data_IF_410044955061
#
_entry.id   IF_410044955061
#
_cell.length_a   1.000
_cell.length_b   1.000
_cell.length_c   1.000
_cell.angle_alpha   90.00
_cell.angle_beta   90.00
_cell.angle_gamma   90.00
#
_symmetry.space_group_name_H-M   'P 1'
#
loop_
_entity.id
_entity.type
_entity.pdbx_description
1 polymer ?
#
# COMPACT_ATOMS: atom_id res chain seq x y z
N UNK A 1 14.29 -1.35 2.35
CA UNK A 1 13.12 -0.81 3.22
C UNK A 1 11.77 -0.39 2.36
N UNK A 2 10.74 -0.78 3.15
CA UNK A 2 9.47 0.18 2.75
C UNK A 2 9.56 1.61 2.96
N UNK A 3 9.80 2.46 3.43
CA UNK A 3 10.06 3.71 3.59
C UNK A 3 11.45 3.83 3.29
N UNK A 4 11.40 5.41 3.01
CA UNK A 4 12.39 6.19 2.39
C UNK A 4 13.35 6.36 3.36
N UNK A 5 14.85 6.22 2.65
CA UNK A 5 15.87 6.81 4.38
C UNK A 5 15.88 8.45 3.80
N UNK A 6 16.26 9.16 4.86
CA UNK A 6 16.92 10.51 5.25
C UNK A 6 18.60 10.28 4.37
N UNK A 7 18.62 11.09 3.68
CA UNK A 7 20.20 11.51 3.36
C UNK A 7 20.51 12.73 4.08
N UNK A 8 21.11 12.50 4.70
CA UNK A 8 21.84 14.09 5.47
C UNK A 8 23.44 14.53 5.51
N UNK A 9 23.87 13.28 4.71
CA UNK A 9 25.32 13.99 4.32
C UNK A 9 26.08 12.88 3.34
N UNK A 10 27.84 13.16 2.96
CA UNK A 10 28.44 12.34 2.32
C UNK A 10 29.97 12.46 3.18
N UNK A 11 30.51 11.06 3.14
CA UNK A 11 31.75 11.38 3.32
C UNK A 11 32.78 10.82 2.07
N UNK A 12 34.13 11.05 2.42
CA UNK A 12 34.67 10.46 1.56
C UNK A 12 34.88 10.50 -0.41
N UNK A 13 34.73 12.01 -0.49
CA UNK A 13 34.19 12.78 -1.87
C UNK A 13 32.81 11.88 -2.43
N UNK A 14 32.33 10.92 -1.75
CA UNK A 14 30.95 11.14 -2.01
C UNK A 14 30.53 8.85 -2.30
N UNK A 15 31.90 8.44 -1.78
CA UNK A 15 31.95 6.93 -1.47
C UNK A 15 31.40 6.34 -0.46
N UNK A 16 30.88 7.16 0.95
CA UNK A 16 30.11 6.99 1.89
C UNK A 16 28.76 7.83 1.81
N UNK A 17 27.76 7.31 1.93
CA UNK A 17 26.40 7.94 1.97
C UNK A 17 25.79 7.97 3.49
N UNK A 18 25.94 8.77 3.87
CA UNK A 18 25.33 9.25 5.65
C UNK A 18 23.88 9.35 6.00
N UNK A 19 23.21 8.27 6.56
CA UNK A 19 21.47 8.90 6.33
C UNK A 19 20.96 8.36 7.66
N UNK A 20 19.87 8.43 7.78
CA UNK A 20 19.04 7.73 8.80
C UNK A 20 18.07 6.71 8.15
N UNK A 21 17.26 5.40 8.34
CA UNK A 21 16.24 4.97 8.08
C UNK A 21 15.51 4.40 9.29
N UNK A 22 14.05 4.48 9.24
CA UNK A 22 13.45 3.50 10.63
C UNK A 22 14.14 2.21 10.58
N UNK A 23 14.51 1.09 9.65
CA UNK A 23 14.58 -0.05 9.42
C UNK A 23 16.00 -0.11 9.59
N UNK A 24 16.75 0.81 10.31
CA UNK A 24 18.65 0.68 9.78
C UNK A 24 18.84 -0.17 11.39
N UNK A 25 17.92 -0.75 11.64
CA UNK A 25 18.40 -1.39 12.91
C UNK A 25 17.83 -2.96 12.81
N UNK A 26 16.73 -3.06 11.99
CA UNK A 26 16.41 -4.56 11.67
C UNK A 26 17.65 -5.33 11.03
N UNK A 27 17.78 -6.53 11.30
CA UNK A 27 18.55 -7.56 10.77
C UNK A 27 18.22 -7.82 8.81
N UNK A 28 17.18 -7.69 8.30
CA UNK A 28 17.12 -7.72 7.14
C UNK A 28 17.14 -6.43 6.30
N UNK A 29 17.53 -4.85 7.13
CA UNK A 29 17.62 -3.97 6.35
C UNK A 29 19.13 -3.21 6.97
N UNK A 30 19.71 -3.99 7.66
CA UNK A 30 21.41 -3.50 8.49
C UNK A 30 22.49 -3.77 7.85
N UNK A 31 22.20 -5.05 6.94
CA UNK A 31 23.65 -5.63 6.14
C UNK A 31 24.42 -4.77 5.35
N UNK A 32 25.89 -4.64 5.92
CA UNK A 32 26.86 -3.43 5.45
C UNK A 32 26.89 -2.57 5.74
N UNK A 33 25.47 -2.28 6.51
CA UNK A 33 25.72 -0.92 7.50
C UNK A 33 26.88 -0.31 8.49
N UNK A 34 27.71 0.63 8.31
CA UNK A 34 28.13 1.08 10.04
C UNK A 34 27.37 2.51 10.21
N UNK A 35 28.06 2.31 11.29
CA UNK A 35 26.87 3.83 12.45
C UNK A 35 28.15 5.25 12.63
N UNK A 36 27.54 6.06 12.69
CA UNK A 36 27.97 6.98 13.06
C UNK A 36 27.85 6.73 14.62
N UNK A 37 27.99 7.86 15.40
CA UNK A 37 27.75 7.96 17.16
C UNK A 37 26.77 8.34 17.47
N UNK A 38 25.98 9.36 16.39
CA UNK A 38 24.92 9.77 16.85
C UNK A 38 23.50 9.06 16.28
N UNK A 39 24.24 7.43 15.96
CA UNK A 39 22.87 6.92 15.41
C UNK A 39 22.93 6.55 13.32
N UNK A 40 22.99 7.33 13.24
CA UNK A 40 22.83 7.99 11.46
C UNK A 40 23.71 6.81 11.13
N UNK A 41 23.03 5.98 9.69
CA UNK A 41 23.82 4.81 9.17
C UNK A 41 24.99 5.27 8.32
N UNK A 42 25.97 4.45 7.77
CA UNK A 42 27.24 4.51 6.80
C UNK A 42 26.84 3.46 5.94
N UNK A 43 26.85 3.79 4.80
CA UNK A 43 26.65 3.41 3.86
C UNK A 43 27.84 3.39 2.71
N UNK A 44 28.48 2.18 2.04
CA UNK A 44 29.58 2.13 1.07
C UNK A 44 28.71 1.67 -0.08
N UNK A 45 29.20 2.00 -1.27
CA UNK A 45 28.22 1.87 -2.70
C UNK A 45 27.16 1.74 -2.70
N UNK A 46 26.70 2.58 -2.15
CA UNK A 46 25.23 3.23 -1.55
C UNK A 46 24.87 3.02 -3.08
N UNK A 47 24.93 3.13 -4.56
CA UNK A 47 24.64 3.98 -5.35
C UNK A 47 23.90 2.87 -6.34
N UNK A 48 24.66 2.09 -6.45
CA UNK A 48 24.18 0.04 -7.06
C UNK A 48 22.87 0.19 -6.54
N UNK A 49 22.38 0.01 -5.14
CA UNK A 49 21.45 -0.47 -4.05
C UNK A 49 20.71 0.47 -3.92
N UNK A 50 20.34 1.72 -4.97
CA UNK A 50 19.73 3.45 -5.03
C UNK A 50 18.40 2.85 -5.82
N UNK A 51 17.31 3.01 -5.23
CA UNK A 51 16.42 3.00 -7.11
C UNK A 51 15.67 4.00 -7.16
N UNK A 52 15.61 5.21 -6.18
CA UNK A 52 15.45 6.55 -6.56
C UNK A 52 15.93 7.78 -5.82
N UNK A 53 15.96 8.75 -6.44
CA UNK A 53 16.41 9.98 -5.08
C UNK A 53 15.23 11.10 -5.12
N UNK A 54 14.33 11.18 -4.27
CA UNK A 54 13.88 12.78 -4.21
C UNK A 54 14.52 13.42 -3.72
N UNK A 55 14.58 14.48 -4.15
CA UNK A 55 14.77 15.62 -4.16
C UNK A 55 13.75 17.18 -3.97
N UNK A 56 14.40 17.41 -2.75
CA UNK A 56 13.27 18.38 -2.33
C UNK A 56 13.90 20.07 -3.10
N UNK A 57 13.21 20.39 -4.04
CA UNK A 57 13.51 21.66 -4.82
C UNK A 57 13.36 23.02 -3.75
N UNK A 58 13.63 24.10 -4.61
CA UNK A 58 13.08 25.48 -3.84
C UNK A 58 11.58 25.57 -3.51
N UNK A 59 11.20 26.38 -2.40
CA UNK A 59 9.98 26.86 -2.52
C UNK A 59 9.31 27.62 -3.58
N UNK A 60 8.46 26.96 -4.23
CA UNK A 60 7.35 27.68 -5.18
C UNK A 60 6.82 28.86 -5.22
N UNK A 61 7.13 30.17 -5.40
CA UNK A 61 6.65 31.18 -5.53
C UNK A 61 5.21 31.31 -5.31
N UNK A 62 4.56 30.29 -6.09
CA UNK A 62 2.71 30.07 -5.88
C UNK A 62 2.79 28.60 -5.89
N UNK A 63 1.61 28.20 -5.56
CA UNK A 63 1.24 26.73 -4.63
C UNK A 63 0.31 26.36 -6.52
N UNK A 64 0.25 25.19 -6.60
CA UNK A 64 -0.44 24.96 -8.21
C UNK A 64 -1.92 25.17 -7.84
N UNK A 65 -2.61 24.92 -8.77
CA UNK A 65 -4.14 25.47 -8.67
C UNK A 65 -4.85 23.84 -7.80
N UNK A 66 -5.35 24.26 -6.83
CA UNK A 66 -5.64 23.23 -5.64
C UNK A 66 -7.08 22.32 -6.95
N UNK A 67 -7.85 23.36 -7.41
CA UNK A 67 -8.85 22.50 -8.24
C UNK A 67 -8.22 21.82 -9.69
N UNK A 68 -7.05 22.28 -10.28
CA UNK A 68 -6.39 21.29 -10.83
C UNK A 68 -5.79 20.07 -10.39
N UNK A 69 -4.86 20.46 -9.36
CA UNK A 69 -4.17 19.07 -8.36
C UNK A 69 -5.30 18.23 -8.05
N UNK A 70 -6.53 18.68 -7.40
CA UNK A 70 -7.71 17.58 -7.38
C UNK A 70 -8.28 16.71 -8.27
N UNK A 71 -8.33 17.50 -9.54
CA UNK A 71 -8.47 17.02 -10.71
C UNK A 71 -7.42 15.66 -11.09
N UNK A 72 -6.22 16.33 -11.18
CA UNK A 72 -5.05 15.31 -11.73
C UNK A 72 -4.95 13.84 -10.62
N UNK A 73 -4.96 14.27 -9.75
CA UNK A 73 -5.29 13.21 -8.57
C UNK A 73 -6.12 11.92 -8.21
N UNK A 74 -7.41 12.29 -8.68
CA UNK A 74 -8.41 11.77 -9.25
C UNK A 74 -8.56 11.40 -10.76
N UNK A 75 -8.16 11.61 -11.85
CA UNK A 75 -7.90 11.26 -12.99
C UNK A 75 -6.77 9.96 -12.41
N UNK A 76 -5.44 10.46 -11.89
CA UNK A 76 -4.28 9.21 -11.63
C UNK A 76 -5.08 8.16 -10.99
N UNK A 77 -5.60 8.33 -9.92
CA UNK A 77 -6.26 7.32 -9.19
C UNK A 77 -7.38 6.39 -9.92
N UNK A 78 -8.08 7.10 -10.87
CA UNK A 78 -8.91 6.12 -11.90
C UNK A 78 -7.80 5.23 -13.00
N UNK A 79 -7.21 6.05 -13.09
CA UNK A 79 -6.12 5.22 -14.16
C UNK A 79 -5.41 3.97 -13.19
N UNK A 80 -4.91 4.41 -12.17
CA UNK A 80 -4.43 2.90 -11.46
C UNK A 80 -5.45 2.23 -11.28
N UNK A 81 -6.46 2.94 -10.57
CA UNK A 81 -7.86 1.03 -10.32
C UNK A 81 -8.61 0.45 -11.77
N UNK A 82 -7.79 1.40 -12.97
CA UNK A 82 -8.59 0.83 -14.06
C UNK A 82 -7.54 -0.14 -14.58
N UNK A 83 -6.57 0.18 -14.53
CA UNK A 83 -5.32 -0.43 -15.30
C UNK A 83 -5.03 -1.63 -14.27
N UNK A 84 -4.76 -3.21 -15.35
CA UNK A 84 -5.12 -4.09 -14.85
C UNK A 84 -3.46 -5.03 -14.39
N UNK A 85 -2.42 -3.93 -15.21
CA UNK A 85 -0.73 -4.32 -15.28
C UNK A 85 -0.27 -2.94 -15.05
N UNK A 86 0.49 -2.65 -13.90
CA UNK A 86 1.32 -1.46 -13.91
C UNK A 86 2.52 -1.54 -13.66
N UNK A 87 3.27 -2.99 -13.24
CA UNK A 87 4.86 -3.11 -13.13
C UNK A 87 4.72 -4.63 -13.51
N UNK A 88 5.36 -4.84 -14.92
CA UNK A 88 5.69 -5.78 -15.41
C UNK A 88 4.90 -7.15 -15.32
N UNK A 89 4.24 -7.61 -15.46
CA UNK A 89 3.19 -9.04 -15.21
C UNK A 89 2.86 -8.97 -13.62
N UNK A 90 2.52 -7.78 -12.70
CA UNK A 90 1.98 -7.80 -11.55
C UNK A 90 0.73 -7.47 -11.42
N UNK A 91 -0.52 -7.63 -11.36
CA UNK A 91 -1.73 -7.40 -11.21
C UNK A 91 -1.51 -5.73 -10.29
N UNK A 92 -2.38 -5.07 -11.05
CA UNK A 92 -2.88 -3.41 -9.80
C UNK A 92 -4.31 -3.68 -10.23
N UNK A 93 -4.75 -2.68 -9.21
CA UNK A 93 -5.99 -2.25 -9.19
C UNK A 93 -7.35 -3.43 -9.04
N UNK A 94 -8.21 -3.22 -9.87
CA UNK A 94 -9.51 -4.20 -9.80
C UNK A 94 -9.16 -5.53 -9.78
N UNK A 95 -7.83 -5.53 -11.13
CA UNK A 95 -7.34 -7.18 -11.08
C UNK A 95 -6.60 -8.13 -10.08
N UNK A 96 -5.98 -6.72 -9.19
CA UNK A 96 -5.39 -7.28 -7.90
C UNK A 96 -5.91 -8.12 -7.08
N UNK A 97 -7.44 -7.77 -6.74
CA UNK A 97 -8.66 -8.24 -5.88
C UNK A 97 -8.79 -9.81 -6.26
N UNK A 98 -8.93 -9.15 -7.74
CA UNK A 98 -9.13 -10.68 -8.32
C UNK A 98 -8.18 -12.22 -8.61
N UNK A 99 -6.87 -11.78 -8.94
CA UNK A 99 -5.53 -12.12 -8.70
C UNK A 99 -5.33 -13.14 -6.87
N UNK A 100 -5.44 -11.77 -5.94
CA UNK A 100 -5.85 -12.05 -4.65
C UNK A 100 -6.42 -13.37 -3.85
N UNK A 101 -8.00 -12.89 -4.20
CA UNK A 101 -8.83 -14.37 -4.34
C UNK A 101 -8.85 -15.80 -5.01
N UNK A 102 -7.82 -15.96 -6.31
CA UNK A 102 -8.09 -17.36 -6.64
C UNK A 102 -6.55 -17.37 -6.07
N UNK A 103 -5.35 -16.85 -5.63
CA UNK A 103 -4.47 -17.28 -4.96
C UNK A 103 -4.98 -18.13 -3.78
N UNK A 104 -6.02 -17.46 -3.34
CA UNK A 104 -6.45 -17.93 -1.40
C UNK A 104 -6.97 -19.70 -1.69
N UNK A 105 -7.85 -19.54 -2.99
CA UNK A 105 -8.48 -20.65 -3.79
C UNK A 105 -7.56 -21.45 -3.85
N UNK A 106 -6.10 -21.76 -4.34
CA UNK A 106 -5.08 -22.70 -4.77
C UNK A 106 -5.06 -23.23 -3.77
N UNK A 107 -5.49 -24.49 -3.09
CA UNK A 107 -5.34 -25.28 -2.19
C UNK A 107 -3.86 -26.43 -2.27
N UNK A 108 -3.29 -25.83 -2.85
CA UNK A 108 -1.73 -27.01 -3.67
C UNK A 108 -0.88 -25.51 -3.19
N UNK A 109 -0.83 -24.34 -3.05
CA UNK A 109 0.10 -23.10 -2.34
C UNK A 109 0.09 -23.08 -1.41
N UNK A 110 -1.15 -23.96 -0.29
CA UNK A 110 -1.20 -23.84 0.78
C UNK A 110 -0.83 -25.12 1.48
N UNK A 111 -0.49 -26.19 0.71
CA UNK A 111 -0.32 -27.93 0.98
C UNK A 111 1.34 -28.10 1.37
N UNK A 112 1.53 -27.12 2.72
CA UNK A 112 3.14 -27.28 3.27
C UNK A 112 3.06 -27.21 5.14
N UNK A 113 3.92 -27.74 5.27
CA UNK A 113 4.18 -27.55 6.93
C UNK A 113 5.15 -26.91 6.78
N UNK A 114 5.88 -26.40 6.34
CA UNK A 114 7.10 -25.46 6.38
C UNK A 114 6.98 -24.01 6.71
N UNK A 115 6.99 -23.90 8.35
CA UNK A 115 6.95 -22.68 8.84
C UNK A 115 7.40 -21.32 8.41
N UNK A 116 8.49 -21.46 7.43
CA UNK A 116 9.33 -20.57 6.83
C UNK A 116 8.19 -20.29 5.37
N UNK A 117 7.69 -21.23 4.99
CA UNK A 117 6.71 -21.10 3.84
C UNK A 117 5.19 -20.74 3.72
N UNK A 118 4.62 -21.10 5.35
CA UNK A 118 3.37 -20.35 5.48
C UNK A 118 3.26 -19.05 6.01
N UNK A 119 4.81 -18.72 6.98
CA UNK A 119 4.69 -17.46 7.30
C UNK A 119 4.67 -16.56 6.13
N UNK A 120 5.60 -16.66 5.20
CA UNK A 120 5.66 -16.04 4.07
C UNK A 120 4.16 -15.55 3.25
N UNK A 121 3.66 -16.71 3.27
CA UNK A 121 2.19 -16.71 2.32
C UNK A 121 0.68 -15.69 3.35
N UNK A 122 1.24 -15.77 4.80
CA UNK A 122 0.59 -14.98 5.87
C UNK A 122 1.00 -13.42 5.47
N UNK A 123 2.57 -13.21 5.38
CA UNK A 123 2.90 -11.83 5.06
C UNK A 123 2.79 -11.49 3.93
N UNK A 124 2.48 -11.84 2.69
CA UNK A 124 1.87 -10.97 1.39
C UNK A 124 0.31 -11.19 1.41
N UNK A 125 -0.37 -11.93 2.21
CA UNK A 125 -1.79 -12.25 2.65
C UNK A 125 -1.98 -10.66 3.16
N UNK A 126 -1.17 -10.31 4.68
CA UNK A 126 -1.43 -9.33 5.51
C UNK A 126 -1.05 -8.20 4.99
N UNK A 127 0.17 -8.08 4.15
CA UNK A 127 0.53 -6.56 3.25
C UNK A 127 -0.90 -6.27 2.16
N UNK A 128 -1.17 -7.12 1.77
CA UNK A 128 -2.37 -6.72 0.98
C UNK A 128 -3.27 -6.38 1.55
N UNK A 129 -4.07 -7.04 2.59
CA UNK A 129 -4.78 -6.55 3.63
C UNK A 129 -4.55 -5.37 4.45
N UNK A 130 -3.08 -4.55 4.82
CA UNK A 130 -3.10 -3.67 5.32
C UNK A 130 -2.89 -2.61 4.72
N UNK A 131 -2.45 -2.73 3.07
CA UNK A 131 -2.54 -1.57 2.20
C UNK A 131 -3.86 -1.15 1.67
N UNK A 132 -5.22 -2.33 1.60
CA UNK A 132 -6.40 -1.25 1.39
C UNK A 132 -6.57 -0.66 2.62
N UNK A 133 -6.81 -1.67 3.84
CA UNK A 133 -7.28 -1.23 5.35
C UNK A 133 -6.99 0.45 5.45
N UNK A 134 -5.53 0.56 5.02
CA UNK A 134 -4.89 1.71 5.66
C UNK A 134 -4.84 2.61 4.26
N UNK A 135 -4.66 2.00 2.86
CA UNK A 135 -4.66 3.41 2.14
C UNK A 135 -6.29 3.87 1.63
N UNK A 136 -7.52 3.42 1.98
CA UNK A 136 -8.57 3.40 1.68
C UNK A 136 -9.36 3.85 2.88
N UNK A 137 -8.35 3.81 3.81
CA UNK A 137 -9.42 4.70 5.14
C UNK A 137 -8.83 5.88 4.79
N UNK A 138 -7.72 7.09 4.46
CA UNK A 138 -6.87 7.69 4.18
C UNK A 138 -7.57 8.50 3.44
N UNK A 139 -7.74 7.64 1.84
CA UNK A 139 -8.52 8.13 0.88
C UNK A 139 -9.72 8.81 0.82
N UNK A 140 -11.03 7.59 1.86
CA UNK A 140 -11.97 8.27 2.87
C UNK A 140 -12.00 9.58 2.93
N UNK A 141 -11.03 9.99 4.06
CA UNK A 141 -10.76 11.10 4.66
C UNK A 141 -10.28 11.94 3.54
N UNK A 142 -9.62 11.89 2.62
CA UNK A 142 -8.94 12.97 1.62
C UNK A 142 -10.33 13.43 0.76
N UNK A 143 -10.96 12.63 0.38
CA UNK A 143 -12.48 12.70 -0.30
C UNK A 143 -13.65 13.46 -0.15
N UNK A 144 -13.97 13.20 1.26
CA UNK A 144 -14.46 13.98 2.57
C UNK A 144 -13.74 14.91 2.61
N UNK A 145 -12.81 15.49 2.91
CA UNK A 145 -12.26 16.88 3.04
C UNK A 145 -12.37 17.52 1.59
N UNK A 146 -12.02 16.97 0.37
CA UNK A 146 -12.12 17.64 -0.69
C UNK A 146 -13.43 17.80 -1.35
N UNK A 147 -14.28 17.13 -0.64
CA UNK A 147 -15.91 17.54 -1.06
C UNK A 147 -16.34 18.32 0.29
N UNK A 148 -15.57 19.18 1.24
CA UNK A 148 -16.15 20.08 1.93
C UNK A 148 -15.31 21.22 1.71
N UNK A 149 -14.77 21.47 0.19
CA UNK A 149 -14.40 22.19 -0.07
C UNK A 149 -14.73 22.42 -1.78
N UNK A 150 -14.42 24.13 -2.22
CA UNK A 150 -14.74 24.29 -3.56
C UNK A 150 -13.63 24.05 -4.36
N UNK A 151 -13.52 22.93 -4.50
CA UNK A 151 -12.59 22.77 -5.45
C UNK A 151 -12.89 22.07 -7.06
N UNK A 152 -14.08 22.63 -7.41
CA UNK A 152 -14.68 22.32 -8.84
C UNK A 152 -15.17 20.82 -8.89
N UNK A 153 -15.15 19.91 -8.39
CA UNK A 153 -15.69 18.76 -8.27
C UNK A 153 -17.50 18.72 -7.46
N UNK A 154 -18.07 17.50 -8.15
CA UNK A 154 -19.12 17.28 -7.50
C UNK A 154 -19.02 16.64 -6.47
N UNK A 155 -19.52 17.31 -4.89
CA UNK A 155 -19.23 17.15 -3.72
C UNK A 155 -20.05 15.76 -3.69
N UNK A 156 -21.04 15.69 -3.68
CA UNK A 156 -21.84 14.21 -3.58
C UNK A 156 -21.51 13.09 -3.76
N UNK A 157 -20.60 12.97 -5.05
CA UNK A 157 -20.18 12.04 -5.92
C UNK A 157 -18.53 11.64 -5.02
N UNK A 158 -18.11 12.67 -4.46
CA UNK A 158 -17.26 12.56 -3.50
C UNK A 158 -17.12 11.66 -2.50
N UNK A 159 -18.54 12.58 -1.67
CA UNK A 159 -18.79 11.34 -0.74
C UNK A 159 -19.31 9.96 -0.72
N UNK A 160 -20.03 10.01 -1.66
CA UNK A 160 -20.14 8.18 -2.23
C UNK A 160 -19.09 7.39 -2.28
N UNK A 161 -17.55 7.87 -3.44
CA UNK A 161 -16.53 7.29 -3.46
C UNK A 161 -15.94 7.40 -1.72
N UNK A 162 -15.78 8.49 -1.01
CA UNK A 162 -15.36 7.81 0.18
C UNK A 162 -16.44 7.24 0.88
N UNK A 163 -17.56 6.89 1.06
CA UNK A 163 -18.20 6.20 2.06
C UNK A 163 -17.99 4.64 1.46
N UNK A 164 -17.66 4.73 -0.06
CA UNK A 164 -17.40 2.64 -0.35
C UNK A 164 -15.88 2.61 -0.15
N UNK A 165 -15.13 3.77 -0.15
CA UNK A 165 -13.13 3.44 0.38
C UNK A 165 -13.54 3.21 2.13
N UNK A 166 -14.31 3.89 2.80
CA UNK A 166 -14.40 4.13 4.15
C UNK A 166 -15.06 1.76 4.83
N UNK A 167 -15.90 1.78 3.56
CA UNK A 167 -16.49 0.38 3.67
C UNK A 167 -15.69 -0.66 3.22
N UNK A 168 -14.36 -0.28 2.78
CA UNK A 168 -12.84 -1.41 2.17
C UNK A 168 -12.21 -1.15 3.18
N UNK A 169 -12.13 -0.55 4.14
CA UNK A 169 -11.51 -0.51 5.20
C UNK A 169 -11.78 -1.14 6.14
N UNK A 170 -13.57 -1.30 7.01
CA UNK A 170 -14.42 -1.66 7.27
C UNK A 170 -14.26 -3.46 7.25
N UNK A 171 -14.11 -3.77 5.97
CA UNK A 171 -13.97 -5.33 5.09
C UNK A 171 -12.28 -5.85 5.76
N UNK A 172 -11.50 -5.17 5.78
CA UNK A 172 -10.34 -5.85 5.77
C UNK A 172 -9.91 -5.93 7.00
N UNK A 173 -10.87 -5.21 8.37
CA UNK A 173 -10.86 -6.45 9.18
C UNK A 173 -11.63 -7.15 9.54
N UNK A 174 -12.65 -7.46 9.07
CA UNK A 174 -12.84 -8.99 9.16
C UNK A 174 -11.84 -9.69 8.37
N UNK A 175 -11.49 -9.65 7.20
CA UNK A 175 -10.30 -10.62 6.96
C UNK A 175 -9.18 -10.49 7.76
N UNK A 176 -8.53 -10.03 8.79
CA UNK A 176 -7.51 -10.13 10.30
C UNK A 176 -8.54 -10.80 11.05
N UNK A 177 -9.85 -10.75 11.06
CA UNK A 177 -10.43 -11.35 12.72
C UNK A 177 -10.16 -13.32 12.06
N UNK A 178 -10.90 -13.04 10.36
CA UNK A 178 -10.94 -14.69 9.82
C UNK A 178 -9.41 -15.32 10.34
N UNK A 179 -8.35 -14.69 10.43
CA UNK A 179 -6.91 -15.00 11.05
C UNK A 179 -6.40 -14.97 12.43
N UNK A 180 -7.24 -14.49 13.01
CA UNK A 180 -7.05 -14.54 14.48
C UNK A 180 -6.15 -12.94 14.49
N UNK A 181 -7.03 -11.86 13.56
CA UNK A 181 -6.43 -10.68 14.52
C UNK A 181 -5.31 -9.57 13.33
N UNK A 182 -5.14 -8.54 13.95
CA UNK A 182 -4.02 -7.71 13.24
C UNK A 182 -2.51 -8.60 13.97
N UNK A 183 -1.95 -7.83 12.85
CA UNK A 183 0.21 -8.76 13.14
C UNK A 183 0.11 -10.05 12.72
N UNK A 184 1.47 -10.32 12.44
CA UNK A 184 2.00 -11.71 11.97
C UNK A 184 2.24 -13.12 12.99
N UNK A 185 1.87 -13.93 13.30
CA UNK A 185 2.52 -15.32 13.50
C UNK A 185 2.16 -16.43 12.81
N UNK A 186 3.30 -17.44 13.33
CA UNK A 186 3.17 -19.14 12.61
C UNK A 186 1.59 -19.82 12.93
N UNK A 187 1.23 -19.38 14.25
CA UNK A 187 -0.53 -19.76 14.18
C UNK A 187 -1.53 -19.35 13.18
N UNK A 188 -1.16 -17.63 13.03
CA UNK A 188 -2.44 -17.31 12.34
C UNK A 188 -1.94 -17.38 10.81
N UNK A 189 -0.63 -18.00 10.63
CA UNK A 189 -0.05 -18.28 9.13
C UNK A 189 -0.65 -20.04 9.15
N UNK A 190 -0.94 -20.69 10.01
CA UNK A 190 -1.59 -22.10 9.94
C UNK A 190 -3.12 -22.11 10.10
N UNK A 191 -3.55 -20.75 10.64
CA UNK A 191 -5.04 -20.59 10.61
C UNK A 191 -5.42 -20.46 9.16
N UNK A 192 -4.73 -19.43 8.28
CA UNK A 192 -4.70 -19.36 6.74
C UNK A 192 -4.09 -20.42 6.22
N UNK A 193 -3.14 -21.27 6.51
CA UNK A 193 -3.24 -22.54 5.79
C UNK A 193 -4.61 -23.38 5.21
N UNK A 194 -5.45 -23.30 5.98
CA UNK A 194 -6.62 -24.13 6.72
C UNK A 194 -7.65 -23.43 5.15
N UNK A 195 -8.26 -24.26 4.33
CA UNK A 195 -8.46 -23.93 3.36
C UNK A 195 -10.29 -23.37 3.66
N UNK A 196 -10.79 -23.87 4.38
CA UNK A 196 -12.70 -23.02 4.78
C UNK A 196 -11.95 -21.42 5.35
N UNK A 197 -11.16 -21.26 6.01
CA UNK A 197 -10.80 -19.91 6.58
C UNK A 197 -10.40 -19.08 4.95
N UNK A 198 -10.07 -19.62 4.18
CA UNK A 198 -9.28 -18.71 3.02
C UNK A 198 -10.94 -18.67 2.44
N UNK A 199 -11.75 -20.06 1.92
CA UNK A 199 -13.06 -19.68 1.60
C UNK A 199 -14.02 -18.34 2.22
N UNK A 200 -13.73 -18.50 3.15
CA UNK A 200 -14.29 -17.77 3.97
C UNK A 200 -14.21 -15.91 3.79
N UNK A 201 -12.62 -15.92 3.43
CA UNK A 201 -11.89 -14.85 3.12
C UNK A 201 -12.38 -14.01 1.69
N UNK A 202 -12.28 -15.32 0.17
CA UNK A 202 -12.62 -14.51 -0.46
C UNK A 202 -13.82 -13.69 -0.91
N UNK A 203 -15.20 -13.83 -0.40
CA UNK A 203 -16.45 -13.02 -0.60
C UNK A 203 -15.88 -11.83 -0.22
N UNK A 204 -15.22 -11.70 0.71
CA UNK A 204 -14.87 -10.28 1.85
C UNK A 204 -14.33 -8.84 0.95
N UNK A 205 -13.12 -10.27 -0.14
CA UNK A 205 -12.02 -9.63 -1.09
C UNK A 205 -13.18 -8.98 -2.09
N UNK A 206 -14.06 -10.08 -3.08
CA UNK A 206 -14.94 -9.75 -3.44
C UNK A 206 -16.04 -8.55 -3.55
N UNK A 207 -16.42 -8.52 -2.09
CA UNK A 207 -17.00 -7.50 -1.68
C UNK A 207 -16.20 -5.93 -1.90
N UNK A 208 -15.17 -6.22 -1.44
CA UNK A 208 -13.75 -5.15 -1.46
C UNK A 208 -13.81 -4.45 -2.65
N UNK A 209 -13.49 -5.43 -3.71
CA UNK A 209 -13.30 -5.02 -5.11
C UNK A 209 -15.04 -4.48 -5.95
N UNK A 210 -15.95 -4.92 -5.36
CA UNK A 210 -17.16 -4.03 -5.78
C UNK A 210 -17.17 -2.73 -5.12
N UNK A 211 -16.82 -2.30 -3.85
CA UNK A 211 -16.78 -1.33 -3.15
C UNK A 211 -16.09 -0.09 -4.20
N UNK A 212 -14.51 -0.95 -4.49
CA UNK A 212 -13.72 -0.39 -5.18
C UNK A 212 -14.14 0.49 -6.63
N UNK A 213 -14.58 -0.44 -7.31
CA UNK A 213 -15.12 -0.13 -8.54
C UNK A 213 -16.51 0.48 -8.30
N UNK A 214 -17.19 0.71 -7.56
CA UNK A 214 -18.37 1.59 -7.07
C UNK A 214 -17.98 3.22 -6.98
N UNK A 215 -16.74 3.39 -6.10
CA UNK A 215 -15.92 4.08 -6.19
C UNK A 215 -15.43 5.05 -7.17
N UNK A 216 -14.89 3.97 -8.41
CA UNK A 216 -14.23 4.61 -9.48
C UNK A 216 -15.27 5.37 -10.01
N UNK A 217 -16.75 4.38 -10.49
CA UNK A 217 -17.79 5.45 -10.87
C UNK A 217 -18.06 6.60 -10.43
N UNK A 218 -17.96 6.60 -8.72
CA UNK A 218 -18.33 7.74 -8.46
C UNK A 218 -17.36 8.92 -8.97
N UNK A 219 -15.58 8.34 -8.52
CA UNK A 219 -14.88 9.49 -9.00
C UNK A 219 -15.11 9.89 -10.42
N UNK A 220 -15.52 8.92 -11.80
CA UNK A 220 -15.10 9.34 -12.65
C UNK A 220 -16.92 10.56 -13.05
N UNK A 221 -17.76 9.94 -11.97
CA UNK A 221 -18.85 11.30 -12.06
C UNK A 221 -18.30 12.31 -11.42
N UNK A 222 -17.81 12.35 -10.67
CA UNK A 222 -17.18 13.55 -10.08
C UNK A 222 -16.78 14.47 -11.12
N UNK A 223 -15.96 14.19 -12.05
CA UNK A 223 -14.79 14.79 -12.94
C UNK A 223 -15.56 15.38 -14.36
N UNK A 224 -16.95 14.88 -14.34
CA UNK A 224 -18.14 14.78 -15.02
C UNK A 224 -18.56 16.63 -15.20
#
# INVERSE_FOLDING_TARGET
>A
PPEECLITGYDEGGDVLVGWNFFQSSPDCNAGLEYEPCGYFRKRDWFSDTWSLVLIGDRLAALPDRKQAFREAITFALDVVRTPLRYGDRHNGLAAYGAWAEHLLCDEDFATDDPAELSLRLEVHDDAVSTIAEGRWYASIFLAQAASTDIGLLAPRLYQAAACYAREHDLMWHVWRAVGGVGRSLEKARILADPEVRRRIVPIIQEARAKDEEAANHLEAALA
#
